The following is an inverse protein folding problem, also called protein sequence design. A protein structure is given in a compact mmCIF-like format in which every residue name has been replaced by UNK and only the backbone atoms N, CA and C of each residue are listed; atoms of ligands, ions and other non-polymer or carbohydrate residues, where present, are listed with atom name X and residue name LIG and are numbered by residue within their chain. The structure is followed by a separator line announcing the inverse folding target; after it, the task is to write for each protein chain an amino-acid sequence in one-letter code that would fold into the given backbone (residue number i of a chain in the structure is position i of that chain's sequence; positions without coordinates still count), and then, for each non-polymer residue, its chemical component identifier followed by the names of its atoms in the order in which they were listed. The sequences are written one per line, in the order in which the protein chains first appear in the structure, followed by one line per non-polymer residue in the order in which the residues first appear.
data_IF_758426118229
#
_entry.id   IF_758426118229
#
_cell.length_a   1.000
_cell.length_b   1.000
_cell.length_c   1.000
_cell.angle_alpha   90.00
_cell.angle_beta   90.00
_cell.angle_gamma   90.00
#
_symmetry.space_group_name_H-M   'P 1'
#
loop_
_entity.id
_entity.type
_entity.pdbx_description
1 polymer ?
#
# COMPACT_ATOMS: atom_id res chain seq x y z
N UNK A 1 21.36 -20.25 29.33
CA UNK A 1 21.58 -20.07 28.19
C UNK A 1 20.95 -21.23 27.46
N UNK A 2 19.82 -21.23 26.39
CA UNK A 2 20.15 -20.27 25.15
C UNK A 2 18.72 -19.70 24.81
N UNK A 3 18.63 -18.49 25.21
CA UNK A 3 17.95 -18.01 24.13
C UNK A 3 17.62 -18.15 22.82
N UNK A 4 16.67 -19.00 22.46
CA UNK A 4 16.59 -19.65 20.66
C UNK A 4 16.78 -17.80 20.02
N UNK A 5 17.85 -18.17 19.49
CA UNK A 5 18.24 -16.82 18.37
C UNK A 5 17.13 -17.29 16.78
N UNK A 6 16.63 -17.81 16.85
CA UNK A 6 15.90 -18.37 15.78
C UNK A 6 14.49 -17.75 15.74
N UNK A 7 13.85 -16.99 16.88
CA UNK A 7 13.06 -16.21 17.19
C UNK A 7 13.34 -14.56 16.93
N UNK A 8 14.46 -13.78 16.36
CA UNK A 8 14.76 -12.68 16.95
C UNK A 8 14.70 -12.07 14.97
N UNK A 9 14.84 -13.00 14.21
CA UNK A 9 14.46 -12.76 12.87
C UNK A 9 13.03 -12.72 12.68
N UNK A 10 12.16 -13.42 12.83
CA UNK A 10 10.74 -13.95 12.28
C UNK A 10 9.77 -12.59 12.79
N UNK A 11 10.13 -11.60 13.13
CA UNK A 11 9.31 -10.61 13.84
C UNK A 11 10.22 -9.48 13.22
N UNK A 12 10.19 -9.45 12.07
CA UNK A 12 10.08 -8.03 11.19
C UNK A 12 8.65 -7.46 11.62
N UNK A 13 8.18 -6.40 12.37
CA UNK A 13 6.94 -5.93 12.47
C UNK A 13 6.04 -5.96 11.16
N UNK A 14 5.07 -6.52 11.11
CA UNK A 14 4.21 -6.49 9.98
C UNK A 14 3.23 -5.07 10.18
N UNK A 15 4.10 -3.96 10.26
CA UNK A 15 3.84 -2.54 10.63
C UNK A 15 2.69 -2.31 9.56
N UNK A 16 1.79 -1.61 9.95
CA UNK A 16 0.95 -0.87 8.94
C UNK A 16 1.71 0.64 8.78
N UNK A 17 1.81 0.58 7.48
CA UNK A 17 2.66 1.74 6.24
C UNK A 17 1.36 3.04 6.43
N UNK A 18 2.11 4.74 6.36
CA UNK A 18 1.68 5.28 6.04
C UNK A 18 1.97 5.70 4.68
N UNK A 19 0.94 6.20 3.63
CA UNK A 19 1.43 6.74 2.57
C UNK A 19 -0.07 7.81 2.37
N UNK A 20 0.64 9.19 1.43
CA UNK A 20 -0.11 9.77 0.96
C UNK A 20 -0.09 9.46 -0.81
N UNK A 21 -0.94 10.34 -1.29
CA UNK A 21 -0.90 10.21 -2.43
C UNK A 21 -1.54 11.70 -3.10
N UNK A 22 -0.27 12.49 -3.80
CA UNK A 22 -1.08 13.79 -4.64
C UNK A 22 -1.42 13.49 -6.32
N UNK A 23 -2.91 13.16 -6.24
CA UNK A 23 -3.67 12.47 -7.90
C UNK A 23 -2.58 13.46 -8.85
N UNK A 24 -2.96 14.87 -8.60
CA UNK A 24 -2.36 15.59 -9.59
C UNK A 24 -1.12 15.64 -10.21
N UNK A 25 -0.09 15.46 -9.61
CA UNK A 25 1.47 15.59 -9.51
C UNK A 25 1.67 13.79 -10.07
N UNK A 26 0.68 12.84 -9.52
CA UNK A 26 0.62 11.48 -9.57
C UNK A 26 1.87 10.59 -8.76
N UNK A 27 2.17 11.41 -7.43
CA UNK A 27 3.69 10.91 -7.23
C UNK A 27 2.79 10.81 -5.94
N UNK A 28 3.07 9.07 -5.01
CA UNK A 28 3.04 8.49 -3.78
C UNK A 28 3.93 8.93 -3.10
N UNK A 29 3.97 9.30 -1.42
CA UNK A 29 4.82 9.40 -0.94
C UNK A 29 4.69 8.14 0.30
N UNK A 30 5.36 7.74 0.68
CA UNK A 30 5.30 6.49 1.62
C UNK A 30 6.72 6.01 3.07
N UNK A 31 6.22 5.92 4.09
CA UNK A 31 6.73 5.58 4.77
C UNK A 31 7.62 4.57 5.04
N UNK A 32 8.66 4.07 5.82
CA UNK A 32 9.27 2.77 5.40
C UNK A 32 8.62 1.37 5.42
N UNK A 33 7.95 0.87 6.01
CA UNK A 33 6.30 0.56 5.90
C UNK A 33 6.19 0.06 4.24
N UNK A 34 5.58 0.89 3.96
CA UNK A 34 5.14 0.82 2.50
C UNK A 34 6.22 1.04 1.57
N UNK A 35 7.82 1.07 1.62
CA UNK A 35 8.16 1.39 0.69
C UNK A 35 9.15 -0.64 1.32
N UNK A 36 9.13 -1.13 2.17
CA UNK A 36 9.33 -2.63 2.19
C UNK A 36 8.24 -3.78 2.04
N UNK A 37 6.87 -3.02 1.75
CA UNK A 37 5.73 -4.07 1.43
C UNK A 37 5.53 -4.12 -0.54
N UNK A 38 6.10 -2.70 -0.64
CA UNK A 38 6.25 -2.89 -1.94
C UNK A 38 7.52 -3.09 -2.59
N UNK A 39 8.67 -3.25 -1.95
CA UNK A 39 10.22 -3.81 -2.85
C UNK A 39 10.63 -2.71 -3.43
N UNK A 40 10.36 -1.46 -2.87
CA UNK A 40 11.49 -0.11 -2.92
C UNK A 40 11.97 0.31 -2.69
N UNK A 41 13.45 0.76 -2.70
CA UNK A 41 14.50 1.43 -1.83
C UNK A 41 13.24 2.21 -1.34
N UNK A 42 14.10 2.58 0.41
CA UNK A 42 13.32 3.73 1.11
C UNK A 42 13.16 5.11 0.44
N UNK A 43 14.52 5.73 -0.28
CA UNK A 43 14.58 6.77 -0.30
C UNK A 43 13.76 7.40 -1.69
N UNK A 44 12.70 5.87 -2.28
CA UNK A 44 11.88 6.30 -3.69
C UNK A 44 10.56 6.59 -2.77
N UNK A 45 10.36 6.13 -1.95
CA UNK A 45 8.96 5.70 -1.40
C UNK A 45 9.05 7.74 -0.25
N UNK A 46 10.14 7.69 0.22
CA UNK A 46 10.57 8.78 0.71
C UNK A 46 10.57 10.65 -0.40
N UNK A 47 10.95 10.26 -1.23
CA UNK A 47 11.14 11.39 -2.14
C UNK A 47 9.61 11.24 -3.73
N UNK A 48 8.70 10.48 -3.54
CA UNK A 48 8.11 10.31 -4.23
C UNK A 48 8.20 9.49 -5.54
N UNK A 49 6.83 8.84 -5.88
CA UNK A 49 6.67 7.29 -7.00
C UNK A 49 5.72 7.33 -7.39
N UNK A 50 5.72 7.28 -8.60
CA UNK A 50 4.81 6.88 -9.48
C UNK A 50 3.30 5.91 -9.31
N UNK A 51 2.49 6.10 -9.29
CA UNK A 51 1.06 5.15 -9.09
C UNK A 51 1.50 4.00 -9.89
N UNK A 52 1.67 3.85 -11.01
CA UNK A 52 2.12 3.32 -12.26
C UNK A 52 2.82 1.89 -11.45
N UNK A 53 4.03 2.90 -10.90
CA UNK A 53 5.03 1.71 -10.54
C UNK A 53 4.63 0.92 -8.96
N UNK A 54 3.72 1.64 -8.06
CA UNK A 54 3.26 0.57 -7.43
C UNK A 54 1.89 -0.38 -7.80
N UNK A 55 1.11 0.26 -8.91
CA UNK A 55 0.16 -1.06 -9.53
C UNK A 55 0.99 -2.31 -10.39
N UNK A 56 1.98 -2.06 -10.79
CA UNK A 56 3.23 -2.74 -10.98
C UNK A 56 3.63 -4.24 -10.15
N UNK A 57 3.27 -3.95 -8.81
CA UNK A 57 4.25 -4.91 -7.50
C UNK A 57 2.56 -5.43 -7.64
N UNK A 58 1.25 -5.41 -8.00
CA UNK A 58 -0.19 -5.79 -7.83
C UNK A 58 0.10 -7.07 -7.86
N UNK A 59 -0.49 -8.13 -7.98
CA UNK A 59 -0.68 -9.40 -8.59
C UNK A 59 -1.72 -9.47 -9.56
N UNK A 60 -1.59 -9.69 -10.96
CA UNK A 60 -2.57 -9.13 -12.10
C UNK A 60 -4.09 -9.54 -12.02
N UNK A 61 -4.39 -10.35 -11.49
CA UNK A 61 -5.68 -10.83 -11.05
C UNK A 61 -6.58 -9.69 -10.38
N UNK A 62 -5.67 -9.17 -9.11
CA UNK A 62 -6.27 -8.04 -8.05
C UNK A 62 -6.29 -6.33 -8.85
N UNK A 63 -5.85 -6.24 -9.93
CA UNK A 63 -4.98 -5.01 -10.23
C UNK A 63 -6.91 -4.79 -11.03
N UNK A 64 -7.52 -4.77 -11.54
CA UNK A 64 -8.58 -4.54 -12.07
C UNK A 64 -9.42 -3.92 -10.70
N UNK A 65 -9.82 -4.93 -9.93
CA UNK A 65 -10.42 -4.12 -8.95
C UNK A 65 -10.07 -3.25 -7.95
N UNK A 66 -8.75 -3.42 -7.81
CA UNK A 66 -7.61 -2.34 -7.15
C UNK A 66 -7.73 -0.74 -8.08
N UNK A 67 -7.80 -0.80 -9.16
CA UNK A 67 -8.19 0.25 -10.08
C UNK A 67 -9.34 1.09 -9.72
N UNK A 68 -10.03 -0.20 -10.01
CA UNK A 68 -12.04 0.46 -9.71
C UNK A 68 -12.25 1.11 -8.84
N UNK A 69 -11.58 0.28 -7.58
CA UNK A 69 -12.22 0.61 -6.45
C UNK A 69 -11.29 2.50 -5.73
N UNK A 70 -9.91 2.11 -6.58
CA UNK A 70 -9.08 3.62 -6.69
C UNK A 70 -9.97 4.83 -7.28
N UNK A 71 -10.37 4.18 -8.73
CA UNK A 71 -11.44 5.42 -9.57
C UNK A 71 -12.32 5.86 -8.94
N UNK A 72 -12.84 5.04 -8.13
CA UNK A 72 -14.54 5.30 -7.42
C UNK A 72 -14.07 6.11 -6.36
N UNK A 73 -12.98 6.27 -5.87
CA UNK A 73 -12.46 6.91 -4.43
C UNK A 73 -12.43 8.18 -4.81
N UNK A 74 -11.58 8.62 -6.10
CA UNK A 74 -11.03 9.59 -6.09
C UNK A 74 -12.72 10.07 -7.25
N UNK A 75 -13.39 9.94 -7.69
CA UNK A 75 -14.37 10.48 -8.17
C UNK A 75 -15.17 11.17 -7.62
N UNK A 76 -15.84 10.39 -6.48
CA UNK A 76 -16.59 10.39 -5.60
C UNK A 76 -15.84 11.41 -3.69
N UNK A 77 -14.42 11.71 -4.29
CA UNK A 77 -13.49 12.35 -3.02
C UNK A 77 -14.50 11.07 -1.44
N UNK A 78 -14.23 9.87 -2.00
CA UNK A 78 -14.59 9.08 -0.75
C UNK A 78 -13.94 7.95 -0.36
N UNK A 79 -13.94 7.19 0.50
CA UNK A 79 -13.26 5.96 0.79
C UNK A 79 -13.26 4.96 0.02
N UNK A 80 -11.94 4.40 0.98
CA UNK A 80 -11.22 3.47 -0.21
C UNK A 80 -10.56 2.47 0.68
N UNK A 81 -11.37 0.95 0.54
CA UNK A 81 -10.59 -0.25 1.34
C UNK A 81 -11.02 -1.20 0.53
N UNK A 82 -9.54 -2.25 0.63
CA UNK A 82 -9.25 -3.24 -0.57
C UNK A 82 -8.07 -3.75 0.21
N UNK A 83 -8.52 -5.77 -0.19
CA UNK A 83 -7.42 -6.64 -0.16
C UNK A 83 -6.43 -7.39 -0.96
N UNK A 84 -5.48 -7.06 -1.50
CA UNK A 84 -4.97 -7.56 -2.39
C UNK A 84 -3.46 -7.87 -2.81
N UNK A 85 -2.96 -8.34 -3.25
CA UNK A 85 -1.53 -9.22 -2.83
C UNK A 85 -0.59 -8.32 -3.44
N UNK A 86 0.84 -7.83 -3.08
CA UNK A 86 1.21 -7.25 -3.38
C UNK A 86 2.50 -8.28 -3.20
N UNK A 87 3.69 -8.02 -4.85
CA UNK A 87 5.05 -8.20 -4.95
C UNK A 87 5.96 -7.60 -4.33
N UNK A 88 7.00 -7.94 -3.12
CA UNK A 88 8.14 -7.18 -2.40
C UNK A 88 9.10 -7.17 -3.06
N UNK A 89 10.51 -6.99 -2.36
CA UNK A 89 11.97 -7.03 -3.41
C UNK A 89 12.01 -8.44 -3.48
N UNK A 90 11.64 -9.62 -3.24
CA UNK A 90 12.11 -11.02 -2.95
C UNK A 90 10.91 -11.60 -4.21
N UNK A 91 10.68 -11.08 -5.13
CA UNK A 91 9.14 -11.29 -5.59
C UNK A 91 8.13 -12.47 -5.06
N UNK A 92 7.72 -12.59 -3.74
CA UNK A 92 6.92 -13.36 -3.11
C UNK A 92 5.75 -12.22 -3.00
N UNK A 93 4.95 -12.62 -3.39
CA UNK A 93 3.29 -12.26 -3.09
C UNK A 93 3.40 -12.15 -1.70
N UNK A 94 2.62 -11.11 -1.06
CA UNK A 94 1.91 -11.07 0.58
C UNK A 94 0.51 -10.34 0.61
N UNK A 95 -0.37 -11.07 1.00
CA UNK A 95 -1.91 -10.20 1.26
C UNK A 95 -1.62 -8.98 1.54
N UNK A 96 -2.60 -7.81 1.59
CA UNK A 96 -1.84 -6.76 2.48
C UNK A 96 -4.00 -6.22 1.98
N UNK A 97 -3.94 -5.12 3.37
CA UNK A 97 -4.94 -4.38 3.40
C UNK A 97 -4.71 -2.98 3.23
N UNK A 98 -5.15 -2.14 2.73
CA UNK A 98 -5.01 -1.20 2.48
C UNK A 98 -6.34 0.13 2.28
N UNK A 99 -6.17 0.72 2.95
CA UNK A 99 -7.60 1.90 3.33
C UNK A 99 -6.91 3.43 3.85
N UNK A 100 -7.73 4.08 2.91
CA UNK A 100 -7.87 5.71 2.92
C UNK A 100 -8.78 6.09 2.81
N UNK A 101 -8.75 8.17 2.39
CA UNK A 101 -10.00 8.82 1.58
C UNK A 101 -9.38 9.49 0.96
N UNK A 102 -9.83 10.22 -0.14
CA UNK A 102 -9.61 11.41 -1.09
C UNK A 102 -10.37 12.74 -0.13
N UNK A 103 -9.53 13.27 -0.25
CA UNK A 103 -9.41 15.04 0.14
C UNK A 103 -9.42 15.66 -1.19
N UNK A 104 -10.34 16.62 -0.99
CA UNK A 104 -10.32 18.26 -2.53
C UNK A 104 -9.77 19.42 -1.74
N UNK A 105 -8.89 19.65 -1.98
CA UNK A 105 -8.73 21.04 -1.72
C UNK A 105 -9.24 22.43 -2.26
N UNK A 106 -9.38 23.33 -1.59
CA UNK A 106 -10.18 24.43 -2.13
C UNK A 106 -9.73 25.15 -2.64
N UNK A 107 -8.64 25.36 -2.90
CA UNK A 107 -7.89 26.88 -3.60
C UNK A 107 -7.06 26.27 -4.83
N UNK A 108 -7.11 25.09 -5.16
CA UNK A 108 -6.41 24.54 -6.45
C UNK A 108 -6.93 22.94 -7.02
N UNK A 109 -7.88 22.74 -7.05
CA UNK A 109 -8.02 21.61 -6.92
C UNK A 109 -7.12 20.40 -6.93
N UNK A 110 -6.36 20.77 -5.98
CA UNK A 110 -5.59 19.02 -5.37
C UNK A 110 -6.41 18.19 -4.80
N UNK A 111 -6.32 16.82 -5.22
CA UNK A 111 -6.80 16.27 -4.44
C UNK A 111 -5.91 14.65 -4.50
N UNK A 112 -5.75 14.73 -3.13
CA UNK A 112 -4.67 14.33 -1.97
C UNK A 112 -5.72 13.15 -1.86
N UNK A 113 -4.96 11.58 -1.86
CA UNK A 113 -5.17 10.78 -1.08
C UNK A 113 -4.47 10.36 -0.08
N UNK A 114 -4.46 10.05 0.96
CA UNK A 114 -4.18 9.50 2.45
C UNK A 114 -4.51 8.25 2.91
N UNK A 115 -3.77 6.89 3.67
CA UNK A 115 -4.32 6.18 4.33
C UNK A 115 -3.12 5.47 4.66
N UNK A 116 -3.71 4.46 4.82
CA UNK A 116 -2.38 2.97 6.30
C UNK A 116 -2.52 1.81 4.72
N UNK A 117 -1.98 0.58 5.11
CA UNK A 117 -1.68 -0.67 4.25
C UNK A 117 -1.12 -0.75 5.15
N UNK A 118 -1.40 -2.40 5.28
CA UNK A 118 -1.28 -3.18 6.26
C UNK A 118 -1.03 -4.66 6.00
N UNK A 119 -0.11 -5.89 5.81
CA UNK A 119 -0.51 -7.10 5.59
C UNK A 119 -1.33 -7.80 6.83
N UNK A 120 -1.84 -8.37 5.93
CA UNK A 120 -3.08 -9.33 6.53
C UNK A 120 -3.21 -10.92 6.22
N UNK A 121 -3.18 -11.56 6.96
CA UNK A 121 -3.13 -13.22 6.72
C UNK A 121 -4.43 -13.22 5.91
N UNK A 122 -4.08 -14.76 4.59
CA UNK A 122 -5.19 -15.08 3.96
C UNK A 122 -6.34 -15.51 5.56
N UNK A 123 -7.76 -14.87 4.40
CA UNK A 123 -9.20 -15.38 5.25
C UNK A 123 -8.92 -16.99 5.02
N UNK A 124 -9.14 -17.74 6.50
CA UNK A 124 -9.27 -18.88 5.88
C UNK A 124 -10.59 -19.14 5.35
N UNK A 125 -10.56 -19.92 4.45
CA UNK A 125 -11.98 -20.46 4.00
C UNK A 125 -12.99 -20.87 5.23
N UNK A 126 -14.00 -20.36 5.56
CA UNK A 126 -14.97 -20.88 6.64
C UNK A 126 -15.58 -22.09 5.50
N UNK A 127 -15.35 -23.13 6.71
CA UNK A 127 -16.09 -24.38 6.25
C UNK A 127 -17.08 -24.39 6.38
#
# INVERSE_FOLDING_TARGET
MIFDLQSIGALELEEAGIFTWNVGTDLVFGDSSVALLFGFPFEVSMTGQKMSAYLARIHPDDLPEVALQMHNAIASCGTYSVQYRVRGALNVYRLVASRGRCFRGGERDMTQFAGIIYPVDPIEPVQ
#
